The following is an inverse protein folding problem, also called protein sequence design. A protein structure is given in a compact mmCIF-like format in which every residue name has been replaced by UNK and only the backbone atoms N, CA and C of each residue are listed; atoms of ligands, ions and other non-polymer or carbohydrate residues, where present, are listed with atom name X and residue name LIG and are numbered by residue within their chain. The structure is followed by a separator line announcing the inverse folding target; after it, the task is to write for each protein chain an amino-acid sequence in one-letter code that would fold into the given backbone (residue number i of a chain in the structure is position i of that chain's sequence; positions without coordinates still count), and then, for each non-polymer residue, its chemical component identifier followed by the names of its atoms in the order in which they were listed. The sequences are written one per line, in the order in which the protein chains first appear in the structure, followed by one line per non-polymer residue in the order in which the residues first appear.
data_IF_322928407684
#
_entry.id   IF_322928407684
#
_cell.length_a   1.000
_cell.length_b   1.000
_cell.length_c   1.000
_cell.angle_alpha   90.00
_cell.angle_beta   90.00
_cell.angle_gamma   90.00
#
_symmetry.space_group_name_H-M   'P 1'
#
loop_
_entity.id
_entity.type
_entity.pdbx_description
1 polymer ?
#
# COMPACT_ATOMS: atom_id res chain seq x y z
N UNK A 1 -8.27 13.40 -9.36
CA UNK A 1 -9.28 12.39 -9.11
C UNK A 1 -10.23 12.66 -10.45
N UNK A 2 -11.12 11.91 -10.38
CA UNK A 2 -12.25 12.31 -11.17
C UNK A 2 -13.51 12.81 -10.15
N UNK A 3 -13.60 13.47 -8.71
CA UNK A 3 -14.31 13.90 -7.87
C UNK A 3 -15.66 12.53 -7.80
N UNK A 4 -15.95 12.78 -6.53
CA UNK A 4 -17.09 11.68 -6.37
C UNK A 4 -18.63 12.22 -6.98
N UNK A 5 -18.99 11.42 -7.71
CA UNK A 5 -20.23 11.44 -8.31
C UNK A 5 -21.33 12.38 -7.97
N UNK A 6 -21.88 13.27 -8.17
CA UNK A 6 -22.27 14.65 -7.53
C UNK A 6 -23.50 14.79 -6.73
N UNK A 7 -24.26 13.76 -7.52
CA UNK A 7 -25.36 13.10 -6.76
C UNK A 7 -25.88 12.32 -5.85
N UNK A 8 -24.43 11.52 -5.05
CA UNK A 8 -23.50 10.75 -4.17
C UNK A 8 -23.02 11.21 -3.22
N UNK A 9 -22.34 12.60 -3.15
CA UNK A 9 -21.48 12.90 -2.33
C UNK A 9 -22.17 13.00 -1.21
N UNK A 10 -23.59 13.32 -0.77
CA UNK A 10 -24.01 12.92 0.92
C UNK A 10 -23.94 11.63 1.01
N UNK A 11 -24.37 10.45 0.43
CA UNK A 11 -24.69 9.01 0.42
C UNK A 11 -23.00 8.49 0.85
N UNK A 12 -22.27 8.57 0.27
CA UNK A 12 -21.13 8.13 0.09
C UNK A 12 -20.23 8.19 1.28
N UNK A 13 -20.32 9.42 2.17
CA UNK A 13 -19.87 9.52 3.11
C UNK A 13 -20.62 9.67 4.64
N UNK A 14 -21.57 9.44 4.30
CA UNK A 14 -22.31 9.01 5.56
C UNK A 14 -23.16 7.43 5.65
N UNK A 15 -23.35 6.90 4.69
CA UNK A 15 -24.35 5.71 4.42
C UNK A 15 -23.20 4.72 4.65
N UNK A 16 -23.37 3.34 5.50
CA UNK A 16 -21.90 2.70 5.30
C UNK A 16 -22.86 1.59 3.76
N UNK A 17 -21.98 1.26 3.73
CA UNK A 17 -22.35 -0.28 2.10
C UNK A 17 -22.30 0.41 1.28
N UNK A 18 -21.85 2.33 0.73
CA UNK A 18 -21.99 2.74 -0.17
C UNK A 18 -20.30 3.31 -0.43
N UNK A 19 -20.43 3.39 -2.21
CA UNK A 19 -18.99 4.15 -2.83
C UNK A 19 -18.77 2.66 -4.13
N UNK A 20 -18.22 3.55 -4.82
CA UNK A 20 -17.56 2.91 -5.91
C UNK A 20 -16.62 1.48 -6.17
N UNK A 21 -16.61 0.88 -4.91
CA UNK A 21 -16.06 -0.46 -4.78
C UNK A 21 -17.05 -1.62 -4.83
N UNK A 22 -18.25 -1.02 -5.06
CA UNK A 22 -19.56 -2.31 -4.83
C UNK A 22 -19.51 -2.60 -6.56
N UNK A 23 -19.62 -1.79 -7.11
CA UNK A 23 -19.93 -2.00 -8.37
C UNK A 23 -18.69 -1.51 -10.16
N UNK A 24 -17.66 -1.84 -9.48
CA UNK A 24 -16.35 -1.56 -10.55
C UNK A 24 -15.34 -2.49 -10.36
N UNK A 25 -14.50 -2.89 -11.58
CA UNK A 25 -13.96 -3.86 -11.75
C UNK A 25 -12.57 -2.59 -10.87
N UNK A 26 -12.41 -1.97 -11.48
CA UNK A 26 -11.04 -1.21 -11.19
C UNK A 26 -10.91 -1.35 -9.41
N UNK A 27 -11.96 -1.37 -8.46
CA UNK A 27 -11.45 -1.24 -6.83
C UNK A 27 -11.57 -3.28 -6.54
N UNK A 28 -11.91 -4.16 -7.18
CA UNK A 28 -11.32 -5.14 -7.14
C UNK A 28 -10.12 -5.54 -6.10
N UNK A 29 -9.27 -4.99 -6.24
CA UNK A 29 -7.86 -5.27 -5.49
C UNK A 29 -7.61 -4.06 -4.39
N UNK A 30 -8.36 -3.35 -3.55
CA UNK A 30 -8.75 -2.66 -2.50
C UNK A 30 -8.45 -3.36 -1.39
N UNK A 31 -8.38 -2.23 -0.22
CA UNK A 31 -7.91 -2.57 0.95
C UNK A 31 -9.39 -2.47 1.95
N UNK A 32 -10.35 -1.74 1.39
CA UNK A 32 -11.41 -1.36 2.14
C UNK A 32 -12.47 -2.16 1.23
N UNK A 33 -13.13 -3.16 2.07
CA UNK A 33 -13.77 -3.80 1.30
C UNK A 33 -15.56 -3.34 1.84
N UNK A 34 -15.62 -2.57 2.89
CA UNK A 34 -16.95 -2.36 3.34
C UNK A 34 -18.02 -0.80 3.62
N UNK A 35 -16.87 -0.08 3.34
CA UNK A 35 -16.75 0.82 2.76
C UNK A 35 -17.26 2.13 3.89
N UNK A 36 -16.46 1.81 5.13
CA UNK A 36 -16.92 2.14 6.43
C UNK A 36 -15.86 3.44 6.96
N UNK A 37 -14.65 3.52 6.48
CA UNK A 37 -13.96 4.44 6.89
C UNK A 37 -14.02 5.83 6.92
N UNK A 38 -14.67 5.69 5.83
CA UNK A 38 -14.74 7.67 5.42
C UNK A 38 -16.29 7.63 6.54
N UNK A 39 -17.19 7.14 6.76
CA UNK A 39 -18.42 7.15 6.85
C UNK A 39 -17.72 7.19 9.27
N UNK A 40 -16.93 6.38 9.29
CA UNK A 40 -16.57 6.49 10.54
C UNK A 40 -15.54 8.03 11.34
N UNK A 41 -14.75 8.34 10.46
CA UNK A 41 -14.28 9.69 10.10
C UNK A 41 -15.26 11.12 10.15
N UNK A 42 -16.35 10.43 9.52
CA UNK A 42 -17.18 11.96 9.43
C UNK A 42 -17.72 11.43 10.96
N UNK A 43 -18.73 10.47 11.15
CA UNK A 43 -19.11 10.86 12.72
C UNK A 43 -18.07 11.02 13.96
N UNK A 44 -17.32 10.58 13.64
CA UNK A 44 -16.18 11.58 14.78
C UNK A 44 -15.45 12.40 14.63
N UNK A 45 -16.02 13.34 14.06
CA UNK A 45 -15.56 14.84 13.32
C UNK A 45 -16.74 15.52 13.98
N UNK A 46 -16.50 16.77 14.62
CA UNK A 46 -17.13 17.66 14.70
C UNK A 46 -17.74 18.30 13.54
N UNK A 47 -16.53 18.97 13.04
CA UNK A 47 -17.12 19.27 11.72
C UNK A 47 -16.44 18.75 10.46
N UNK A 48 -17.22 18.03 9.56
CA UNK A 48 -16.76 16.97 8.57
C UNK A 48 -17.39 17.57 7.05
N UNK A 49 -16.31 18.70 6.09
CA UNK A 49 -16.77 18.91 4.88
C UNK A 49 -16.26 18.28 3.76
N UNK A 50 -17.18 17.77 2.74
CA UNK A 50 -16.70 17.45 1.64
C UNK A 50 -17.24 18.30 0.43
N UNK A 51 -16.56 18.29 -0.56
CA UNK A 51 -16.80 19.12 -1.92
C UNK A 51 -16.19 18.45 -2.92
N UNK A 52 -17.36 17.72 -4.07
CA UNK A 52 -16.73 16.75 -5.06
C UNK A 52 -16.83 17.99 -6.34
N UNK A 53 -16.08 18.06 -7.22
CA UNK A 53 -15.37 18.79 -8.32
C UNK A 53 -15.92 18.04 -9.47
N UNK A 54 -16.61 17.88 -10.35
CA UNK A 54 -16.99 17.07 -11.41
C UNK A 54 -17.18 17.87 -12.64
N UNK A 55 -16.93 17.80 -13.99
CA UNK A 55 -17.17 18.28 -15.14
C UNK A 55 -17.82 19.71 -15.40
N UNK A 56 -16.99 20.20 -14.59
CA UNK A 56 -17.11 22.05 -14.53
C UNK A 56 -18.30 22.23 -13.53
N UNK A 57 -18.75 21.37 -12.21
CA UNK A 57 -19.59 21.34 -11.09
C UNK A 57 -19.05 20.78 -10.44
N UNK A 58 -19.69 21.81 -8.85
CA UNK A 58 -19.28 21.44 -7.84
C UNK A 58 -20.56 21.01 -6.80
N UNK A 59 -20.35 20.41 -5.99
CA UNK A 59 -21.08 20.04 -4.51
C UNK A 59 -20.34 19.85 -3.13
N UNK A 60 -21.06 20.69 -2.29
CA UNK A 60 -20.55 20.51 -1.40
C UNK A 60 -21.42 20.15 -0.01
N UNK A 61 -20.90 19.26 0.80
CA UNK A 61 -22.11 18.24 1.97
C UNK A 61 -21.05 18.92 3.46
N UNK A 62 -21.95 19.86 4.45
CA UNK A 62 -21.15 19.69 5.75
C UNK A 62 -22.34 18.74 6.36
N UNK A 63 -21.27 18.30 7.38
CA UNK A 63 -21.68 17.13 8.68
C UNK A 63 -20.77 17.89 9.95
N UNK A 64 -22.06 17.54 11.27
CA UNK A 64 -21.38 17.62 12.23
C UNK A 64 -21.70 15.97 13.21
N UNK A 65 -20.91 15.54 13.76
CA UNK A 65 -20.73 14.35 14.31
C UNK A 65 -21.46 13.11 13.18
N UNK A 66 -21.23 12.94 12.39
CA UNK A 66 -22.23 12.03 11.27
C UNK A 66 -23.52 12.69 10.81
N UNK A 67 -23.82 13.77 11.59
CA UNK A 67 -25.62 14.21 10.94
C UNK A 67 -25.19 15.50 9.67
N UNK A 68 -25.87 15.04 8.89
CA UNK A 68 -25.99 16.63 7.72
C UNK A 68 -26.54 17.76 8.57
N UNK A 69 -25.22 18.67 8.04
CA UNK A 69 -26.09 20.17 8.65
C UNK A 69 -26.37 21.04 7.36
N UNK A 70 -25.77 20.82 6.41
CA UNK A 70 -25.91 21.69 5.06
C UNK A 70 -25.72 21.26 4.07
N UNK A 71 -26.67 21.02 2.85
CA UNK A 71 -25.82 20.68 1.05
C UNK A 71 -26.21 22.07 0.24
N UNK A 72 -25.08 21.79 -0.46
CA UNK A 72 -25.14 23.47 -1.67
C UNK A 72 -26.22 22.34 -2.84
N UNK A 73 -26.51 23.73 -3.38
CA UNK A 73 -27.00 23.37 -4.98
C UNK A 73 -25.65 22.73 -5.60
N UNK A 74 -25.67 22.56 -6.93
CA UNK A 74 -24.71 22.40 -7.92
C UNK A 74 -24.76 23.63 -7.94
N UNK A 75 -23.26 24.09 -8.21
CA UNK A 75 -22.62 25.14 -8.52
C UNK A 75 -21.90 24.95 -9.97
N UNK A 76 -21.28 26.13 -10.42
CA UNK A 76 -20.75 26.33 -11.54
C UNK A 76 -18.67 26.89 -10.74
N UNK A 77 -18.27 26.02 -11.46
CA UNK A 77 -16.90 25.37 -11.50
C UNK A 77 -15.53 25.94 -12.20
N UNK A 78 -14.62 26.25 -12.16
CA UNK A 78 -13.67 25.59 -12.95
C UNK A 78 -12.31 25.18 -12.56
N UNK A 79 -12.56 24.74 -10.69
CA UNK A 79 -11.74 23.96 -10.61
C UNK A 79 -11.80 22.93 -10.89
N UNK A 80 -10.40 22.12 -10.87
CA UNK A 80 -10.42 20.54 -11.76
C UNK A 80 -11.16 19.51 -11.36
N UNK A 81 -11.36 18.31 -11.87
CA UNK A 81 -11.78 17.22 -11.27
C UNK A 81 -11.16 16.49 -9.45
N UNK A 82 -11.78 16.58 -9.22
CA UNK A 82 -11.35 15.86 -7.36
C UNK A 82 -12.46 16.12 -6.30
N UNK A 83 -11.91 15.54 -5.37
CA UNK A 83 -12.73 15.98 -4.08
C UNK A 83 -11.74 16.43 -2.75
N UNK A 84 -12.43 17.13 -2.54
CA UNK A 84 -11.99 18.01 -1.25
C UNK A 84 -12.09 17.63 -0.21
N UNK A 85 -11.69 17.33 1.14
CA UNK A 85 -11.98 16.78 2.49
C UNK A 85 -11.70 17.48 3.19
N UNK A 86 -12.54 18.55 4.49
CA UNK A 86 -11.77 18.90 5.77
C UNK A 86 -12.24 18.17 7.01
N UNK A 87 -11.66 17.77 7.97
CA UNK A 87 -11.99 17.71 9.30
C UNK A 87 -11.73 17.90 10.33
N UNK A 88 -12.45 18.28 11.22
CA UNK A 88 -11.83 18.41 12.54
C UNK A 88 -12.22 17.45 14.14
N UNK A 89 -11.63 16.49 14.17
CA UNK A 89 -12.20 15.65 15.16
C UNK A 89 -13.03 16.02 16.50
N UNK A 90 -13.52 15.62 16.87
CA UNK A 90 -14.42 15.40 18.20
C UNK A 90 -13.71 15.64 19.36
N UNK A 91 -13.48 16.99 20.12
CA UNK A 91 -12.73 16.69 21.16
C UNK A 91 -13.22 16.53 22.44
N UNK A 92 -14.80 16.19 22.18
CA UNK A 92 -15.58 15.83 23.45
C UNK A 92 -15.00 13.66 23.80
N UNK A 93 -14.58 13.12 22.36
CA UNK A 93 -14.17 12.34 22.10
C UNK A 93 -12.68 11.82 22.17
N UNK A 94 -11.98 12.88 21.22
CA UNK A 94 -10.45 13.03 21.25
C UNK A 94 -9.47 13.94 22.02
N UNK A 95 -9.87 13.34 23.36
CA UNK A 95 -9.23 14.89 23.86
C UNK A 95 -7.48 15.29 23.93
N UNK A 96 -7.45 16.44 23.56
CA UNK A 96 -6.49 16.99 23.80
C UNK A 96 -5.41 16.06 22.59
N UNK A 97 -6.22 15.68 21.51
CA UNK A 97 -5.55 15.17 20.36
C UNK A 97 -4.34 15.76 19.48
N UNK A 98 -3.46 15.58 19.04
CA UNK A 98 -2.28 16.62 17.97
C UNK A 98 -2.26 15.20 16.84
N UNK A 99 -1.69 15.62 16.07
CA UNK A 99 -1.42 15.31 14.76
C UNK A 99 0.35 15.20 14.92
N UNK A 100 0.86 13.81 14.62
CA UNK A 100 1.88 13.41 15.04
C UNK A 100 2.80 13.48 13.41
N UNK A 101 3.70 14.58 13.01
CA UNK A 101 4.10 14.71 11.74
C UNK A 101 5.07 13.44 11.30
N UNK A 102 6.06 13.03 11.87
CA UNK A 102 6.17 11.69 11.85
C UNK A 102 5.61 10.65 11.21
N UNK A 103 4.22 10.28 11.67
CA UNK A 103 3.67 9.64 11.38
C UNK A 103 2.98 10.01 10.31
N UNK A 104 2.65 11.41 9.73
CA UNK A 104 1.90 11.26 8.95
C UNK A 104 3.19 11.38 7.44
N UNK A 105 4.61 11.92 7.52
CA UNK A 105 5.26 11.73 7.02
C UNK A 105 5.93 10.16 6.49
N UNK A 106 5.84 9.06 6.93
CA UNK A 106 6.10 8.09 6.84
C UNK A 106 4.95 7.19 6.12
N UNK A 107 3.77 7.56 6.66
CA UNK A 107 2.41 6.97 5.54
C UNK A 107 2.88 7.85 4.43
N UNK A 108 2.99 9.11 4.13
CA UNK A 108 3.13 9.48 2.94
C UNK A 108 3.96 9.00 1.92
N UNK A 109 5.26 8.81 2.60
CA UNK A 109 6.38 7.93 1.95
C UNK A 109 5.99 6.44 1.33
N UNK A 110 5.19 5.86 2.21
CA UNK A 110 4.52 4.66 1.96
C UNK A 110 4.05 4.58 0.67
N UNK A 111 2.94 5.81 1.16
CA UNK A 111 2.09 5.26 -0.15
C UNK A 111 2.78 5.97 -1.58
N UNK A 112 3.71 6.94 -1.56
CA UNK A 112 4.62 7.09 -2.83
C UNK A 112 5.40 6.18 -3.21
N UNK A 113 5.96 5.22 -2.47
CA UNK A 113 6.67 4.17 -3.07
C UNK A 113 5.84 2.81 -3.44
N UNK A 114 4.18 2.48 -2.79
CA UNK A 114 3.96 2.15 -3.71
C UNK A 114 2.67 2.46 -4.64
N UNK A 115 2.96 3.52 -5.33
CA UNK A 115 1.98 4.21 -6.01
C UNK A 115 2.98 5.18 -7.06
N UNK A 116 4.32 4.50 -8.04
CA UNK A 116 4.72 5.30 -8.40
C UNK A 116 3.97 6.10 -9.38
N UNK A 117 4.48 7.22 -9.86
CA UNK A 117 4.09 8.53 -10.59
C UNK A 117 2.62 9.56 -9.61
N UNK A 118 2.29 9.06 -8.58
CA UNK A 118 2.19 9.57 -7.62
C UNK A 118 2.66 10.41 -6.80
N UNK A 119 1.66 12.09 -7.13
CA UNK A 119 2.51 12.95 -6.50
C UNK A 119 1.32 13.73 -4.93
N UNK A 120 2.53 13.50 -3.76
CA UNK A 120 1.64 13.72 -2.49
C UNK A 120 2.22 15.42 -2.13
N UNK A 121 1.49 16.00 -1.30
CA UNK A 121 1.82 17.39 -1.13
C UNK A 121 1.14 17.64 0.22
N UNK A 122 2.50 17.50 1.23
CA UNK A 122 1.66 17.60 2.73
C UNK A 122 2.83 19.05 3.47
N UNK A 123 2.10 20.18 3.69
CA UNK A 123 2.50 21.22 4.37
C UNK A 123 3.54 21.88 4.04
N UNK A 124 3.48 22.00 2.23
CA UNK A 124 4.73 22.19 1.37
C UNK A 124 5.85 21.29 1.17
N UNK A 125 5.88 20.33 1.63
CA UNK A 125 6.71 19.51 1.14
C UNK A 125 6.02 18.07 0.12
N UNK A 126 7.11 17.57 -1.06
CA UNK A 126 6.24 16.57 -1.92
C UNK A 126 6.75 15.11 -1.58
N UNK A 127 6.06 14.34 -2.03
CA UNK A 127 6.15 13.03 -2.30
C UNK A 127 5.91 12.40 -3.35
N UNK A 128 7.13 11.61 -3.35
CA UNK A 128 6.99 10.97 -4.92
C UNK A 128 8.13 9.90 -5.13
N UNK A 129 7.68 9.10 -5.44
CA UNK A 129 8.85 7.88 -6.11
C UNK A 129 8.92 7.74 -7.48
N UNK A 130 9.73 6.76 -8.38
CA UNK A 130 9.93 6.94 -9.37
C UNK A 130 10.12 5.37 -9.43
N UNK A 131 10.87 4.97 -8.79
CA UNK A 131 11.26 3.51 -8.27
C UNK A 131 10.66 2.64 -7.93
N UNK A 132 9.99 2.90 -6.80
CA UNK A 132 8.46 2.32 -5.89
C UNK A 132 9.78 1.85 -5.25
N UNK A 133 9.08 0.40 -4.69
CA UNK A 133 10.40 -0.55 -3.50
C UNK A 133 11.50 -0.37 -3.18
N UNK A 134 12.17 -0.15 -4.45
CA UNK A 134 13.86 0.24 -5.00
C UNK A 134 13.97 1.18 -3.82
N UNK A 135 13.53 2.89 -4.33
CA UNK A 135 13.49 3.40 -3.72
C UNK A 135 12.95 3.42 -2.10
N UNK A 136 12.28 3.13 -1.71
CA UNK A 136 11.42 2.52 -0.31
C UNK A 136 13.19 1.96 0.49
N UNK A 137 13.70 0.96 0.04
CA UNK A 137 14.75 0.45 0.72
C UNK A 137 16.02 1.55 0.73
N UNK A 138 15.97 2.25 -0.65
CA UNK A 138 16.74 3.39 -0.48
C UNK A 138 17.19 3.85 0.93
N UNK A 139 15.78 4.37 0.93
CA UNK A 139 15.53 5.29 1.92
C UNK A 139 15.41 4.85 3.24
N UNK A 140 15.49 3.54 3.30
CA UNK A 140 15.25 2.89 5.29
C UNK A 140 16.70 1.95 5.09
N UNK A 141 17.32 1.68 3.98
CA UNK A 141 18.85 0.73 4.24
C UNK A 141 20.23 2.17 5.27
N UNK A 142 20.12 1.53 5.94
CA UNK A 142 21.65 2.25 6.85
C UNK A 142 22.78 1.13 6.87
N UNK A 143 24.04 1.62 6.31
CA UNK A 143 25.08 1.44 6.13
C UNK A 143 25.60 0.17 4.60
N UNK A 144 26.65 -0.75 4.96
CA UNK A 144 26.90 -0.99 3.12
C UNK A 144 26.00 -1.77 2.85
N UNK A 145 25.61 -2.24 1.83
CA UNK A 145 25.09 -3.65 1.38
C UNK A 145 25.70 -4.14 0.44
N UNK A 146 25.77 -5.94 0.18
CA UNK A 146 26.66 -6.55 -0.13
C UNK A 146 26.09 -6.37 -2.08
N UNK A 147 25.43 -5.65 -2.36
CA UNK A 147 24.98 -5.67 -4.40
C UNK A 147 24.65 -4.66 -4.07
N UNK A 148 24.45 -4.28 -5.33
CA UNK A 148 23.05 -3.21 -5.39
C UNK A 148 21.43 -4.15 -5.49
N UNK A 149 20.63 -3.02 -4.76
CA UNK A 149 19.39 -3.42 -4.81
C UNK A 149 18.48 -4.15 -6.18
N UNK A 150 18.56 -5.21 -6.04
CA UNK A 150 17.52 -6.20 -6.91
C UNK A 150 16.56 -5.72 -7.02
N UNK A 151 15.58 -5.04 -8.33
CA UNK A 151 14.09 -4.29 -8.50
C UNK A 151 13.39 -5.49 -9.17
N UNK A 152 12.56 -6.09 -8.45
CA UNK A 152 11.58 -6.80 -9.78
C UNK A 152 9.71 -6.42 -9.78
N UNK A 153 9.60 -5.97 -11.02
CA UNK A 153 8.26 -6.12 -10.89
C UNK A 153 7.31 -6.53 -12.19
N UNK A 154 6.37 -7.33 -11.86
CA UNK A 154 5.38 -7.78 -12.29
C UNK A 154 3.72 -6.98 -12.47
N UNK A 155 2.59 -7.84 -13.06
CA UNK A 155 1.59 -7.78 -12.69
C UNK A 155 1.19 -7.61 -11.38
N UNK A 156 0.23 -7.06 -10.69
CA UNK A 156 0.15 -7.35 -8.97
C UNK A 156 1.33 -7.70 -7.89
N UNK A 157 2.65 -7.71 -8.44
CA UNK A 157 3.84 -8.37 -7.80
C UNK A 157 5.08 -7.11 -8.30
N UNK A 158 5.26 -6.18 -6.41
CA UNK A 158 6.58 -5.70 -6.98
C UNK A 158 7.57 -6.36 -5.70
N UNK A 159 8.99 -6.17 -5.83
CA UNK A 159 9.97 -7.09 -5.21
C UNK A 159 11.18 -5.91 -5.48
N UNK A 160 11.80 -5.51 -4.41
CA UNK A 160 13.11 -5.37 -4.17
C UNK A 160 13.86 -5.77 -3.02
N UNK A 161 15.28 -6.45 -3.24
CA UNK A 161 15.81 -6.82 -1.86
C UNK A 161 17.42 -6.45 -2.23
N UNK A 162 18.17 -6.40 -1.37
CA UNK A 162 19.98 -6.88 -1.06
C UNK A 162 20.04 -7.52 0.17
N UNK A 163 21.12 -7.87 0.28
CA UNK A 163 21.62 -8.17 1.93
C UNK A 163 22.88 -6.97 2.26
N UNK A 164 22.84 -6.90 3.90
CA UNK A 164 23.04 -6.27 4.14
C UNK A 164 24.74 -6.53 4.64
N UNK A 165 26.07 -5.66 4.92
CA UNK A 165 27.32 -6.10 5.26
C UNK A 165 27.40 -6.00 6.47
N UNK A 166 25.96 -4.90 7.27
CA UNK A 166 26.96 -5.02 8.64
C UNK A 166 25.48 -5.67 9.76
N UNK A 167 24.70 -5.84 9.07
CA UNK A 167 23.53 -6.78 9.68
C UNK A 167 23.25 -8.02 9.74
N UNK A 168 23.28 -8.97 10.73
CA UNK A 168 22.64 -10.36 10.43
C UNK A 168 21.50 -11.00 10.62
N UNK A 169 20.49 -9.73 10.91
CA UNK A 169 18.79 -10.20 10.83
C UNK A 169 17.81 -9.81 9.59
N UNK A 170 17.04 -10.76 9.55
CA UNK A 170 16.25 -10.48 8.04
C UNK A 170 15.40 -9.77 8.59
N UNK A 171 15.27 -8.57 7.13
CA UNK A 171 14.19 -7.34 7.78
C UNK A 171 13.34 -6.88 6.05
N UNK A 172 12.43 -7.15 7.23
CA UNK A 172 11.01 -7.16 5.80
C UNK A 172 10.34 -6.41 5.81
N UNK A 173 9.79 -5.37 4.60
CA UNK A 173 8.51 -4.48 4.23
C UNK A 173 7.57 -4.55 3.37
N UNK A 174 6.74 -5.27 4.09
CA UNK A 174 5.55 -6.17 3.31
C UNK A 174 4.46 -5.44 3.49
N UNK A 175 3.87 -5.51 2.23
CA UNK A 175 2.96 -4.61 2.10
C UNK A 175 1.44 -5.08 0.98
N UNK A 176 0.04 -5.59 1.17
CA UNK A 176 -1.28 -5.77 0.50
C UNK A 176 -2.09 -4.76 0.20
N UNK A 177 -2.10 -4.83 -1.13
CA UNK A 177 -2.82 -3.55 -1.49
C UNK A 177 -2.52 -2.43 -1.18
N UNK A 178 -1.82 -2.23 -1.10
CA UNK A 178 -1.31 -0.63 -0.04
C UNK A 178 -1.14 -0.70 1.31
N UNK A 179 -1.51 -1.42 1.67
CA UNK A 179 -1.40 -1.74 3.21
C UNK A 179 0.00 -2.22 3.55
N UNK A 180 0.47 -1.73 4.80
CA UNK A 180 1.77 -1.92 5.16
C UNK A 180 1.29 -3.26 6.53
N UNK A 181 1.86 -4.32 6.34
CA UNK A 181 2.01 -5.45 6.82
C UNK A 181 2.56 -6.05 7.71
N UNK A 182 2.82 -4.79 9.05
CA UNK A 182 3.82 -5.07 9.51
C UNK A 182 4.23 -6.23 10.55
N UNK A 183 3.32 -7.43 10.61
CA UNK A 183 3.54 -9.22 11.04
C UNK A 183 3.73 -9.38 9.34
N UNK A 184 4.34 -9.10 8.68
CA UNK A 184 4.07 -10.10 7.40
C UNK A 184 3.07 -11.06 7.08
N UNK A 185 2.79 -12.01 6.89
CA UNK A 185 1.70 -13.13 6.29
C UNK A 185 2.23 -13.54 4.96
N UNK A 186 1.11 -14.76 4.16
CA UNK A 186 1.14 -15.45 3.83
C UNK A 186 2.15 -14.91 2.34
N UNK A 187 1.64 -13.69 1.74
CA UNK A 187 3.13 -13.38 0.71
C UNK A 187 4.53 -13.22 0.99
N UNK A 188 4.71 -13.02 2.42
CA UNK A 188 6.31 -12.80 2.88
C UNK A 188 6.62 -14.33 3.18
N UNK A 189 5.62 -15.03 3.54
CA UNK A 189 6.22 -16.22 3.84
C UNK A 189 6.40 -16.75 3.01
N UNK A 190 5.64 -16.46 1.34
CA UNK A 190 5.80 -17.27 0.09
C UNK A 190 7.47 -16.50 -0.35
N UNK A 191 7.72 -15.38 -0.20
CA UNK A 191 8.62 -14.70 -0.51
C UNK A 191 9.82 -15.24 -0.02
N UNK A 192 10.38 -15.70 1.30
CA UNK A 192 11.57 -16.52 2.21
C UNK A 192 11.25 -18.25 1.31
N UNK A 193 10.41 -18.16 1.62
CA UNK A 193 10.96 -19.94 0.82
C UNK A 193 11.26 -19.68 -0.99
N UNK A 194 10.57 -18.69 -1.23
CA UNK A 194 10.97 -19.10 -2.87
C UNK A 194 12.42 -18.14 -3.34
N UNK A 195 12.73 -17.13 -2.49
CA UNK A 195 13.97 -16.80 -2.23
C UNK A 195 15.40 -17.76 -2.81
N UNK A 196 15.28 -18.72 -1.35
CA UNK A 196 15.59 -19.65 -1.29
C UNK A 196 16.20 -20.69 -1.83
N UNK A 197 14.78 -21.12 -2.70
CA UNK A 197 14.67 -22.29 -3.68
C UNK A 197 15.23 -21.52 -4.87
N UNK A 198 15.14 -20.45 -5.56
CA UNK A 198 15.51 -20.03 -6.78
C UNK A 198 17.31 -20.03 -6.40
N UNK A 199 17.67 -19.64 -5.07
CA UNK A 199 19.16 -19.40 -5.11
C UNK A 199 19.91 -20.65 -5.39
N UNK A 200 19.05 -21.72 -4.52
CA UNK A 200 19.33 -23.24 -4.90
C UNK A 200 19.83 -24.17 -6.29
N UNK A 201 18.38 -23.34 -6.72
CA UNK A 201 18.43 -24.02 -7.95
C UNK A 201 19.20 -23.58 -9.14
N UNK A 202 19.71 -22.05 -8.93
CA UNK A 202 20.14 -21.44 -9.93
C UNK A 202 21.80 -21.78 -9.47
N UNK A 203 22.47 -21.92 -8.46
CA UNK A 203 23.59 -22.62 -8.14
C UNK A 203 23.96 -23.94 -8.17
N UNK A 204 22.90 -24.42 -7.91
CA UNK A 204 22.95 -26.22 -7.97
C UNK A 204 22.92 -26.85 -6.53
N UNK A 205 23.28 -25.86 -5.30
CA UNK A 205 23.81 -26.07 -4.39
C UNK A 205 22.56 -26.53 -2.95
N UNK A 206 22.57 -27.43 -2.12
CA UNK A 206 21.66 -27.18 -0.88
C UNK A 206 22.11 -26.02 0.25
N UNK A 207 22.07 -25.04 0.16
CA UNK A 207 22.58 -23.70 0.85
C UNK A 207 21.24 -24.05 2.06
N UNK A 208 22.40 -23.71 3.54
CA UNK A 208 21.75 -23.95 4.33
C UNK A 208 20.04 -22.93 4.30
N UNK A 209 19.16 -22.59 4.62
CA UNK A 209 17.81 -21.37 4.23
C UNK A 209 18.23 -20.44 4.96
N UNK A 210 18.28 -20.31 6.39
CA UNK A 210 19.24 -19.77 7.11
C UNK A 210 20.61 -19.04 6.86
N UNK A 211 21.17 -19.60 5.89
CA UNK A 211 22.33 -18.30 5.66
C UNK A 211 22.24 -17.82 4.37
N UNK A 212 21.05 -18.01 3.63
CA UNK A 212 20.67 -17.28 2.45
C UNK A 212 19.73 -16.20 2.89
N UNK A 213 18.79 -16.20 3.61
CA UNK A 213 18.42 -15.32 4.63
C UNK A 213 18.84 -14.65 5.42
N UNK A 214 20.36 -14.62 5.77
CA UNK A 214 20.90 -13.74 6.89
C UNK A 214 21.03 -13.11 6.09
N UNK A 215 20.84 -11.73 7.24
CA UNK A 215 21.30 -10.39 6.87
C UNK A 215 20.45 -9.91 5.52
N UNK A 216 19.19 -10.30 5.01
CA UNK A 216 18.46 -10.11 3.76
C UNK A 216 17.68 -8.81 4.26
N UNK A 217 17.56 -8.22 3.21
CA UNK A 217 16.69 -6.53 3.33
C UNK A 217 15.85 -6.61 1.80
N UNK A 218 14.37 -6.95 2.61
CA UNK A 218 13.49 -7.03 1.20
C UNK A 218 11.98 -6.30 1.51
N UNK A 219 11.92 -5.32 0.58
CA UNK A 219 10.12 -5.27 0.20
C UNK A 219 9.50 -6.15 -0.91
N UNK A 220 8.30 -6.11 -0.27
CA UNK A 220 7.62 -6.87 -1.19
C UNK A 220 6.30 -6.07 -0.97
N UNK A 221 5.16 -6.06 -2.43
CA UNK A 221 4.26 -5.88 -2.69
C UNK A 221 3.32 -6.21 -3.38
N UNK A 222 1.78 -6.75 -2.55
CA UNK A 222 1.01 -7.86 -3.83
C UNK A 222 0.45 -7.08 -3.97
N UNK A 223 -0.95 -7.28 -4.87
CA UNK A 223 -2.05 -7.17 -4.97
C UNK A 223 -3.03 -8.82 -5.24
N UNK A 224 -3.93 -8.49 -4.32
CA UNK A 224 -4.84 -9.49 -3.58
C UNK A 224 -6.75 -8.93 -3.92
N UNK A 225 -6.98 -9.84 -4.96
CA UNK A 225 -8.25 -10.09 -4.44
C UNK A 225 -9.21 -10.11 -3.67
N UNK A 226 -9.68 -9.41 -2.49
CA UNK A 226 -10.63 -9.86 -1.85
C UNK A 226 -9.82 -10.44 0.13
N UNK A 227 -9.16 -9.62 0.09
CA UNK A 227 -7.93 -10.03 1.21
C UNK A 227 -8.20 -10.32 2.64
N UNK A 228 -8.41 -11.26 3.18
CA UNK A 228 -8.13 -11.73 4.58
C UNK A 228 -7.22 -11.45 5.79
N UNK A 229 -7.52 -10.30 6.87
CA UNK A 229 -6.54 -10.37 7.26
C UNK A 229 -6.62 -11.30 8.52
N UNK A 230 -5.57 -11.42 9.35
CA UNK A 230 -5.79 -11.96 10.37
C UNK A 230 -6.39 -11.18 12.00
N UNK A 231 -6.26 -9.81 11.65
CA UNK A 231 -7.95 -9.50 12.55
C UNK A 231 -7.74 -7.80 11.88
N UNK A 232 -8.81 -6.90 12.72
CA UNK A 232 -8.79 -5.41 12.40
C UNK A 232 -8.13 -5.22 11.49
N UNK A 233 -7.13 -4.70 12.18
CA UNK A 233 -5.75 -3.69 12.05
C UNK A 233 -5.05 -3.99 10.39
N UNK A 234 -5.39 -5.43 10.27
CA UNK A 234 -4.64 -5.20 9.00
C UNK A 234 -3.41 -5.61 8.53
N UNK A 235 -2.72 -6.50 10.64
CA UNK A 235 -1.25 -6.33 10.01
C UNK A 235 -1.08 -7.54 9.43
N UNK A 236 -1.34 -8.15 9.46
CA UNK A 236 -0.68 -9.67 8.88
C UNK A 236 -1.91 -10.30 7.98
N UNK A 237 -1.50 -10.30 6.61
CA UNK A 237 -2.11 -11.30 5.71
C UNK A 237 -2.45 -12.90 5.76
N UNK A 238 -3.61 -13.24 5.81
CA UNK A 238 -3.89 -14.53 5.96
C UNK A 238 -4.52 -15.12 4.61
N UNK A 239 -4.72 -14.99 3.61
CA UNK A 239 -4.72 -15.27 2.31
C UNK A 239 -4.64 -16.15 1.85
N UNK A 240 -4.96 -17.61 1.19
CA UNK A 240 -3.85 -18.36 0.74
C UNK A 240 -4.17 -17.97 -0.42
N UNK A 241 -4.51 -17.33 -1.46
CA UNK A 241 -4.68 -17.46 -2.52
C UNK A 241 -5.13 -15.98 -3.01
N UNK A 242 -4.74 -15.33 -4.40
CA UNK A 242 -4.05 -14.58 -4.77
C UNK A 242 -5.66 -13.05 -4.94
N UNK A 243 -6.63 -14.43 -5.19
CA UNK A 243 -8.29 -14.38 -5.58
C UNK A 243 -9.08 -15.53 -5.08
N UNK A 244 -10.58 -15.19 -4.90
CA UNK A 244 -11.34 -16.45 -4.16
C UNK A 244 -10.87 -17.92 -5.32
N UNK A 245 -10.59 -18.54 -5.54
CA UNK A 245 -10.72 -19.66 -6.21
C UNK A 245 -9.25 -19.68 -7.05
N UNK A 246 -8.16 -18.92 -7.30
CA UNK A 246 -7.52 -18.68 -7.77
C UNK A 246 -6.21 -19.54 -7.10
N UNK A 247 -4.81 -18.47 -8.23
CA UNK A 247 -3.82 -19.10 -8.09
C UNK A 247 -3.35 -18.78 -6.43
N UNK A 248 -2.60 -20.16 -5.94
CA UNK A 248 -2.27 -19.96 -4.64
C UNK A 248 -1.35 -18.72 -4.69
N UNK A 249 -0.96 -17.99 -3.35
CA UNK A 249 0.26 -16.83 -2.75
C UNK A 249 1.46 -17.40 -2.78
N UNK A 250 2.17 -18.87 -1.93
CA UNK A 250 3.09 -19.74 -2.54
C UNK A 250 3.48 -19.76 -4.42
N UNK A 251 2.52 -20.08 -4.96
CA UNK A 251 2.79 -20.23 -6.24
C UNK A 251 2.70 -19.17 -7.18
N UNK A 252 2.17 -18.15 -6.82
CA UNK A 252 1.99 -16.81 -7.52
C UNK A 252 3.45 -16.08 -6.97
N UNK A 253 3.68 -16.00 -6.16
CA UNK A 253 4.94 -15.14 -5.57
C UNK A 253 6.20 -16.32 -5.66
N UNK A 254 6.00 -17.49 -5.76
CA UNK A 254 7.15 -18.49 -6.07
C UNK A 254 7.60 -18.71 -7.87
N UNK A 255 6.68 -18.48 -8.45
CA UNK A 255 6.64 -18.43 -9.60
C UNK A 255 7.46 -17.14 -10.26
N UNK A 256 7.09 -15.97 -10.03
CA UNK A 256 7.34 -14.76 -10.06
C UNK A 256 9.21 -14.69 -9.37
N UNK A 257 9.38 -14.99 -8.52
CA UNK A 257 11.22 -15.03 -7.93
C UNK A 257 11.43 -15.91 -8.97
N UNK A 258 11.51 -17.23 -9.04
CA UNK A 258 11.78 -17.76 -9.89
C UNK A 258 12.37 -17.31 -11.10
N UNK A 259 11.20 -17.46 -11.38
CA UNK A 259 11.32 -16.42 -13.40
C UNK A 259 12.26 -15.26 -13.31
N UNK A 260 12.09 -13.94 -12.47
CA UNK A 260 12.56 -12.95 -12.47
C UNK A 260 13.85 -12.78 -11.94
N UNK A 261 14.16 -13.56 -10.53
CA UNK A 261 15.57 -13.50 -9.88
C UNK A 261 16.34 -14.48 -10.49
N UNK A 262 15.44 -15.55 -11.38
CA UNK A 262 16.76 -16.09 -12.35
C UNK A 262 17.40 -15.53 -13.30
N UNK A 263 16.64 -15.18 -13.93
CA UNK A 263 17.08 -13.88 -15.35
C UNK A 263 17.68 -13.00 -14.70
N UNK A 264 17.36 -12.58 -13.58
CA UNK A 264 18.56 -11.39 -13.05
C UNK A 264 19.57 -11.61 -12.78
N UNK A 265 19.90 -12.78 -12.25
CA UNK A 265 21.38 -13.15 -11.17
C UNK A 265 22.03 -13.59 -12.99
N UNK A 266 21.60 -14.37 -14.18
CA UNK A 266 22.10 -14.39 -15.08
C UNK A 266 22.63 -13.34 -15.99
N UNK A 267 21.84 -12.26 -16.11
CA UNK A 267 22.46 -10.72 -16.50
C UNK A 267 22.88 -10.26 -15.59
N UNK A 268 23.68 -10.50 -14.47
CA UNK A 268 24.25 -9.77 -13.39
C UNK A 268 24.98 -10.39 -12.56
N UNK A 269 26.24 -10.83 -13.20
CA UNK A 269 27.38 -11.87 -12.88
C UNK A 269 27.77 -11.62 -11.50
N UNK A 270 27.90 -10.41 -11.23
CA UNK A 270 28.75 -9.43 -10.03
C UNK A 270 27.52 -9.54 -8.63
N UNK A 271 26.23 -9.75 -9.04
CA UNK A 271 25.32 -9.32 -8.10
C UNK A 271 25.23 -10.87 -7.47
N UNK A 272 25.45 -12.36 -8.84
CA UNK A 272 25.06 -13.52 -8.74
C UNK A 272 26.27 -13.77 -7.38
N UNK A 273 28.04 -13.59 -7.53
CA UNK A 273 28.97 -13.90 -6.91
C UNK A 273 28.95 -13.20 -5.61
N UNK A 274 28.14 -12.21 -5.40
CA UNK A 274 27.77 -11.72 -3.78
C UNK A 274 26.83 -12.65 -3.13
N UNK A 275 26.44 -12.89 -3.57
CA UNK A 275 24.87 -13.32 -2.84
C UNK A 275 25.11 -14.88 -2.66
#
# INVERSE_FOLDING_TARGET
GRGIPLGKVVEVVSKINTGGKYDSDAFKKSIGLNGVGTKAVNALSINFRVTAFRDGQSKTADFSCGNLVKESKLEKTTEANGTYVEIRPDDTIFKKYHYVHEYIDKMLWNYAFLNTGLTLFFNGQVYKSDNGLKDLLEKNITGEILYPIVHLKGDDIELAMTHSNEHYSEEYYSYVNGQYTTQGGTHQAAFREAVVKTIREFYKKDFDPADVRKSIIAAISVRVQEPVFESQTKTKLGSQEVAPGGQTMRSFVGDFIKQQLDNYLHKNPETARAI
#
